data_IF_615494741264
#
_entry.id   IF_615494741264
#
_cell.length_a   1.000
_cell.length_b   1.000
_cell.length_c   1.000
_cell.angle_alpha   90.00
_cell.angle_beta   90.00
_cell.angle_gamma   90.00
#
_symmetry.space_group_name_H-M   'P 1'
#
loop_
_entity.id
_entity.type
_entity.pdbx_description
1 polymer ?
#
# COMPACT_ATOMS: atom_id res chain seq x y z
N UNK A 1 37.10 42.47 -34.51
CA UNK A 1 35.74 41.73 -34.01
C UNK A 1 35.42 41.39 -32.55
N UNK A 2 35.30 42.24 -31.32
CA UNK A 2 36.14 42.23 -30.28
C UNK A 2 35.27 41.12 -29.60
N UNK A 3 36.07 40.67 -28.93
CA UNK A 3 35.21 39.63 -27.73
C UNK A 3 34.22 40.11 -26.68
N UNK A 4 34.34 41.35 -26.70
CA UNK A 4 33.39 42.19 -25.50
C UNK A 4 31.82 42.35 -26.41
N UNK A 5 31.94 42.27 -27.34
CA UNK A 5 30.70 42.34 -28.49
C UNK A 5 29.41 40.93 -27.75
N UNK A 6 30.50 39.32 -28.07
CA UNK A 6 30.04 38.64 -27.99
C UNK A 6 29.65 37.83 -26.88
N UNK A 7 30.03 38.61 -25.20
CA UNK A 7 29.45 38.45 -24.27
C UNK A 7 28.22 39.03 -24.08
N UNK A 8 28.14 40.23 -24.30
CA UNK A 8 27.29 41.14 -24.26
C UNK A 8 25.85 40.33 -24.96
N UNK A 9 26.34 40.14 -26.05
CA UNK A 9 25.17 39.12 -26.72
C UNK A 9 24.42 38.35 -25.82
N UNK A 10 25.59 36.93 -25.29
CA UNK A 10 24.69 35.59 -24.89
C UNK A 10 24.39 36.03 -23.34
N UNK A 11 24.62 37.25 -22.68
CA UNK A 11 23.83 37.67 -21.25
C UNK A 11 22.29 37.83 -21.78
N UNK A 12 21.98 38.69 -22.73
CA UNK A 12 20.62 38.63 -23.29
C UNK A 12 19.94 37.90 -23.29
N UNK A 13 20.62 36.68 -23.80
CA UNK A 13 19.93 35.19 -24.30
C UNK A 13 19.25 34.22 -23.35
N UNK A 14 20.35 34.59 -21.74
CA UNK A 14 20.14 33.62 -20.83
C UNK A 14 19.13 34.11 -20.33
N UNK A 15 18.65 35.57 -19.80
CA UNK A 15 17.71 36.03 -19.13
C UNK A 15 16.44 36.35 -19.29
N UNK A 16 16.10 36.22 -20.72
CA UNK A 16 14.51 35.40 -20.84
C UNK A 16 14.22 34.34 -20.83
N UNK A 17 14.67 33.23 -20.85
CA UNK A 17 14.39 31.89 -20.41
C UNK A 17 14.30 31.83 -19.40
N UNK A 18 14.56 32.27 -18.36
CA UNK A 18 14.57 31.89 -16.77
C UNK A 18 13.25 32.47 -16.38
N UNK A 19 12.32 33.41 -16.92
CA UNK A 19 11.13 34.14 -16.73
C UNK A 19 10.03 33.35 -16.80
N UNK A 20 10.20 32.60 -17.89
CA UNK A 20 8.76 31.98 -18.48
C UNK A 20 8.90 30.35 -17.78
N UNK A 21 9.87 30.10 -16.89
CA UNK A 21 9.71 28.75 -16.35
C UNK A 21 8.65 29.20 -15.20
N UNK A 22 9.49 30.67 -14.28
CA UNK A 22 8.60 30.85 -12.71
C UNK A 22 7.05 31.47 -13.02
N UNK A 23 6.42 31.60 -14.04
CA UNK A 23 5.24 31.60 -14.39
C UNK A 23 4.24 30.32 -14.34
N UNK A 24 4.57 29.16 -14.85
CA UNK A 24 4.44 27.98 -14.23
C UNK A 24 3.56 27.74 -13.00
N UNK A 25 4.33 28.09 -11.83
CA UNK A 25 4.44 27.75 -10.51
C UNK A 25 3.78 28.56 -9.62
N UNK A 26 3.09 29.73 -10.46
CA UNK A 26 1.97 30.41 -9.28
C UNK A 26 1.10 30.58 -9.96
N UNK A 27 -0.19 29.51 -9.65
CA UNK A 27 -1.00 29.31 -9.88
C UNK A 27 -1.33 29.57 -8.25
N UNK A 28 -2.53 30.35 -8.32
CA UNK A 28 -3.26 30.26 -6.54
C UNK A 28 -4.02 29.04 -6.24
N UNK A 29 -2.87 28.37 -5.49
CA UNK A 29 -3.75 27.33 -5.02
C UNK A 29 -5.40 27.27 -4.59
N UNK A 30 -6.25 26.36 -5.42
CA UNK A 30 -7.63 26.80 -5.05
C UNK A 30 -7.84 26.13 -3.50
N UNK A 31 -8.28 26.37 -2.38
CA UNK A 31 -9.20 26.31 -1.52
C UNK A 31 -9.81 25.47 -1.34
N UNK A 32 -9.65 24.02 -1.29
CA UNK A 32 -10.91 22.73 -1.10
C UNK A 32 -11.31 23.17 0.28
N UNK A 33 -12.97 23.72 0.28
CA UNK A 33 -13.24 23.42 1.72
C UNK A 33 -14.06 21.71 1.64
N UNK A 34 -13.68 21.18 2.43
CA UNK A 34 -14.42 19.64 3.02
C UNK A 34 -15.25 19.73 3.84
N UNK A 35 -16.37 19.32 3.47
CA UNK A 35 -17.34 19.31 4.32
C UNK A 35 -17.10 17.96 5.20
N UNK A 36 -17.40 17.91 6.72
CA UNK A 36 -17.95 16.68 7.38
C UNK A 36 -18.93 15.92 6.87
N UNK A 37 -18.92 14.84 6.19
CA UNK A 37 -19.85 13.82 6.17
C UNK A 37 -19.46 12.80 6.85
N UNK A 38 -20.72 11.90 7.52
CA UNK A 38 -20.80 10.86 8.67
C UNK A 38 -21.49 9.85 7.22
N UNK A 39 -20.73 8.59 7.37
CA UNK A 39 -20.56 7.43 6.60
C UNK A 39 -20.83 6.38 7.55
N UNK A 40 -22.09 5.42 7.30
CA UNK A 40 -21.52 4.32 8.34
C UNK A 40 -21.51 3.12 7.18
N UNK A 41 -20.12 2.72 7.88
CA UNK A 41 -19.32 1.83 7.19
C UNK A 41 -19.98 0.33 7.84
N UNK A 42 -20.72 -0.69 6.46
CA UNK A 42 -20.82 -1.90 6.94
C UNK A 42 -20.09 -2.79 7.93
N UNK A 43 -20.23 -3.96 9.00
CA UNK A 43 -19.50 -4.59 9.87
C UNK A 43 -19.19 -5.66 8.62
N UNK A 44 -18.05 -6.27 8.59
CA UNK A 44 -17.77 -7.59 7.88
C UNK A 44 -17.90 -8.68 8.25
N UNK A 45 -18.78 -9.74 8.23
CA UNK A 45 -18.51 -11.09 8.77
C UNK A 45 -18.24 -12.30 7.79
N UNK A 46 -17.48 -11.71 6.77
CA UNK A 46 -17.16 -12.84 5.42
C UNK A 46 -15.65 -13.79 6.67
N UNK A 47 -15.86 -14.82 6.31
CA UNK A 47 -15.27 -15.95 6.92
C UNK A 47 -14.41 -16.64 5.89
N UNK A 48 -13.57 -17.06 5.98
CA UNK A 48 -12.62 -18.00 5.15
C UNK A 48 -13.28 -19.55 5.07
N UNK A 49 -13.21 -19.79 3.84
CA UNK A 49 -14.24 -20.75 3.11
C UNK A 49 -13.28 -21.90 2.72
N UNK A 50 -13.98 -23.25 2.04
CA UNK A 50 -13.02 -24.56 1.75
C UNK A 50 -12.19 -25.88 2.80
N UNK A 51 -11.89 -26.39 2.32
CA UNK A 51 -11.05 -27.50 3.41
C UNK A 51 -10.12 -26.62 4.00
N UNK A 52 -9.82 -26.93 5.32
CA UNK A 52 -9.13 -26.54 6.12
C UNK A 52 -8.58 -25.14 6.66
N UNK A 53 -10.20 -24.70 6.44
CA UNK A 53 -10.16 -22.94 6.41
C UNK A 53 -10.15 -22.86 8.43
N UNK A 54 -10.48 -23.65 9.12
CA UNK A 54 -11.16 -23.88 10.52
C UNK A 54 -9.61 -22.89 11.47
N UNK A 55 -8.50 -23.68 10.92
CA UNK A 55 -7.32 -22.67 11.89
C UNK A 55 -7.47 -21.31 11.44
N UNK A 56 -7.23 -20.90 10.13
CA UNK A 56 -7.25 -19.12 9.98
C UNK A 56 -8.55 -18.78 10.44
N UNK A 57 -9.81 -19.12 10.73
CA UNK A 57 -10.95 -18.94 10.91
C UNK A 57 -11.26 -18.90 12.56
N UNK A 58 -10.58 -19.57 13.33
CA UNK A 58 -9.98 -19.28 14.76
C UNK A 58 -9.17 -18.45 15.31
N UNK A 59 -8.04 -18.27 14.33
CA UNK A 59 -6.83 -17.24 14.78
C UNK A 59 -6.26 -16.33 14.16
N UNK A 60 -6.82 -16.08 13.18
CA UNK A 60 -6.47 -14.91 12.18
C UNK A 60 -7.74 -13.77 11.94
N UNK A 61 -9.05 -14.00 12.63
CA UNK A 61 -10.10 -13.27 12.70
C UNK A 61 -10.44 -12.44 14.02
N UNK A 62 -9.81 -12.50 14.86
CA UNK A 62 -9.75 -11.93 15.89
C UNK A 62 -9.02 -10.43 16.28
N UNK A 63 -8.20 -10.28 14.87
CA UNK A 63 -7.57 -8.84 14.85
C UNK A 63 -8.58 -8.45 13.43
N UNK A 64 -8.06 -8.26 12.19
CA UNK A 64 -8.57 -7.94 11.20
C UNK A 64 -10.24 -9.24 10.11
N UNK A 65 -10.26 -8.43 9.35
CA UNK A 65 -11.84 -9.77 8.65
C UNK A 65 -10.68 -10.21 7.90
N UNK A 66 -11.62 -11.13 7.35
CA UNK A 66 -11.12 -12.34 5.77
C UNK A 66 -10.52 -11.23 5.17
N UNK A 67 -11.31 -10.27 4.94
CA UNK A 67 -11.13 -9.37 3.11
C UNK A 67 -9.72 -8.40 3.54
N UNK A 68 -9.24 -8.26 4.65
CA UNK A 68 -7.63 -7.98 4.57
C UNK A 68 -6.56 -8.70 4.15
N UNK A 69 -6.70 -9.87 4.01
CA UNK A 69 -6.13 -10.90 4.15
C UNK A 69 -6.27 -11.56 2.82
N UNK A 70 -7.61 -11.48 2.25
CA UNK A 70 -7.89 -11.89 1.04
C UNK A 70 -7.77 -10.41 0.12
N UNK A 71 -7.36 -9.42 0.75
CA UNK A 71 -6.62 -8.30 -0.64
C UNK A 71 -5.11 -8.04 -1.05
N UNK A 72 -4.30 -8.80 0.24
CA UNK A 72 -3.20 -9.61 -0.59
C UNK A 72 -2.70 -9.86 -1.82
N UNK A 73 -1.68 -9.69 -2.59
CA UNK A 73 -1.20 -10.40 -4.09
C UNK A 73 -1.19 -11.82 -3.67
N UNK A 74 -1.40 -12.97 -4.69
CA UNK A 74 -0.97 -14.13 -4.70
C UNK A 74 0.09 -14.59 -4.37
N UNK A 75 0.55 -15.03 -3.33
CA UNK A 75 2.03 -15.46 -3.02
C UNK A 75 2.39 -16.58 -2.90
N UNK A 76 3.47 -17.09 -2.81
CA UNK A 76 4.35 -18.58 -2.56
C UNK A 76 3.77 -18.84 -0.98
N UNK A 77 3.42 -20.19 -0.81
CA UNK A 77 3.20 -20.68 0.48
C UNK A 77 4.46 -20.29 1.71
N UNK A 78 5.91 -19.89 1.12
CA UNK A 78 6.94 -19.73 1.59
C UNK A 78 6.43 -18.01 2.38
N UNK A 79 6.24 -17.01 1.43
CA UNK A 79 5.84 -15.92 1.97
C UNK A 79 4.75 -15.68 2.85
N UNK A 80 3.86 -16.73 2.21
CA UNK A 80 2.66 -16.63 4.02
C UNK A 80 2.74 -17.16 5.03
N UNK A 81 3.89 -18.02 5.05
CA UNK A 81 4.52 -18.50 6.44
C UNK A 81 4.77 -17.45 6.51
N UNK A 82 5.96 -16.59 6.31
CA UNK A 82 6.21 -15.60 6.87
C UNK A 82 5.27 -14.52 7.19
N UNK A 83 4.06 -14.54 6.47
CA UNK A 83 3.19 -13.26 7.46
C UNK A 83 2.45 -13.93 8.24
N UNK A 84 2.20 -15.13 8.41
CA UNK A 84 1.27 -15.52 9.90
C UNK A 84 2.62 -15.89 10.81
N UNK A 85 3.90 -16.07 10.61
CA UNK A 85 4.63 -16.05 11.40
C UNK A 85 4.98 -14.80 12.16
N UNK A 86 4.76 -13.31 11.34
CA UNK A 86 4.54 -11.94 11.33
C UNK A 86 3.12 -11.70 12.45
N UNK A 87 2.11 -12.14 12.13
CA UNK A 87 1.22 -12.15 13.37
C UNK A 87 0.86 -12.51 14.37
N UNK A 88 1.85 -14.07 14.67
CA UNK A 88 2.19 -14.31 15.80
C UNK A 88 2.88 -13.32 16.87
N UNK A 89 4.40 -13.40 16.10
CA UNK A 89 5.78 -12.82 16.75
C UNK A 89 5.53 -11.35 16.62
N UNK A 90 4.96 -10.98 15.96
CA UNK A 90 4.98 -9.63 15.91
C UNK A 90 3.64 -8.70 16.36
N UNK A 91 2.85 -8.84 15.79
CA UNK A 91 1.57 -8.63 16.43
C UNK A 91 0.77 -9.44 17.46
N UNK A 92 1.55 -10.37 18.04
CA UNK A 92 1.31 -11.21 19.26
C UNK A 92 -0.13 -11.54 19.44
N UNK A 93 -0.61 -12.17 18.17
CA UNK A 93 -1.36 -12.86 17.67
C UNK A 93 -1.82 -14.51 18.39
N UNK A 94 -3.06 -14.46 19.15
CA UNK A 94 -2.99 -15.95 19.37
C UNK A 94 -2.77 -17.46 18.52
N UNK A 95 -1.81 -17.34 17.86
CA UNK A 95 -1.66 -18.20 17.16
C UNK A 95 -0.95 -19.74 17.88
N UNK A 96 -1.41 -20.79 17.80
CA UNK A 96 -0.37 -21.46 18.23
C UNK A 96 1.12 -22.26 17.51
N UNK A 97 1.85 -22.90 17.57
CA UNK A 97 2.75 -22.96 16.74
C UNK A 97 2.58 -24.15 16.01
N UNK A 98 1.97 -25.22 16.26
CA UNK A 98 1.57 -26.04 15.52
C UNK A 98 0.31 -25.57 14.62
N UNK A 99 -0.39 -24.56 14.66
CA UNK A 99 -0.95 -23.97 13.34
C UNK A 99 -0.61 -23.54 12.45
N UNK A 100 1.17 -22.74 12.95
CA UNK A 100 1.15 -21.72 11.98
C UNK A 100 1.53 -22.57 10.64
N UNK A 101 1.82 -23.72 10.51
CA UNK A 101 1.99 -24.11 8.90
C UNK A 101 0.78 -24.49 8.20
N UNK A 102 -0.69 -24.69 8.98
CA UNK A 102 -1.45 -25.40 8.93
C UNK A 102 -2.23 -23.68 8.31
N UNK A 103 -1.80 -22.70 8.75
CA UNK A 103 -2.69 -21.54 8.76
C UNK A 103 -1.78 -21.01 6.96
N UNK A 104 -1.02 -21.24 6.73
CA UNK A 104 0.02 -20.79 5.70
C UNK A 104 -0.32 -21.80 4.61
N UNK A 105 -0.63 -23.11 4.87
CA UNK A 105 -1.00 -24.46 3.32
C UNK A 105 -2.32 -24.02 3.49
N UNK A 106 -3.14 -23.10 4.31
CA UNK A 106 -4.27 -23.34 4.07
C UNK A 106 -4.56 -22.23 2.64
N UNK A 107 -3.46 -20.68 3.43
CA UNK A 107 -3.78 -19.35 2.53
C UNK A 107 -2.97 -19.64 1.19
N UNK A 108 -2.04 -20.35 1.29
CA UNK A 108 -1.38 -20.75 0.01
C UNK A 108 -2.25 -21.98 -1.06
N UNK A 109 -3.13 -22.77 -0.63
CA UNK A 109 -4.06 -23.28 -1.26
C UNK A 109 -4.93 -22.70 -2.11
N UNK A 110 -5.39 -21.13 -1.19
CA UNK A 110 -6.80 -20.31 -1.81
C UNK A 110 -6.27 -18.71 -2.21
N UNK A 111 -4.83 -18.72 -2.39
CA UNK A 111 -3.66 -17.42 -2.67
C UNK A 111 -2.32 -17.72 -2.91
N UNK A 112 -2.25 -18.75 -3.32
CA UNK A 112 -0.97 -19.24 -3.77
C UNK A 112 -0.76 -18.08 -5.14
N UNK A 113 0.71 -18.03 -5.54
CA UNK A 113 1.33 -17.96 -6.60
C UNK A 113 1.47 -19.29 -7.32
N UNK A 114 0.16 -19.11 -8.74
CA UNK A 114 1.31 -20.56 -9.72
C UNK A 114 2.76 -20.53 -9.79
#
# INVERSE_FOLDING_TARGET
MNSHEKVRFALCAVATAAAAWTALFSLPARAVTLKPESVQLPASSRRFAGAGAEAANSHCLTCHSAGMVMNQPDMPRAAWLAEVNKMKNVFKGPIPEDQVAVIADYLASIKGSK
#
